data_IF_240997695792
#
_entry.id   IF_240997695792
#
_cell.length_a   1.000
_cell.length_b   1.000
_cell.length_c   1.000
_cell.angle_alpha   90.00
_cell.angle_beta   90.00
_cell.angle_gamma   90.00
#
_symmetry.space_group_name_H-M   'P 1'
#
loop_
_entity.id
_entity.type
_entity.pdbx_description
1 polymer ?
#
# COMPACT_ATOMS: atom_id res chain seq x y z
N UNK A 1 -6.51 -5.62 -33.47
CA UNK A 1 -7.22 -6.89 -32.33
C UNK A 1 -5.46 -7.61 -31.88
N UNK A 2 -4.86 -7.46 -32.44
CA UNK A 2 -3.11 -8.29 -31.67
C UNK A 2 -2.68 -6.83 -31.26
N UNK A 3 -2.59 -5.98 -32.39
CA UNK A 3 -2.21 -4.13 -31.53
C UNK A 3 -2.55 -3.51 -30.50
N UNK A 4 -4.13 -3.84 -30.64
CA UNK A 4 -5.02 -3.07 -29.19
C UNK A 4 -4.46 -3.75 -27.89
N UNK A 5 -4.22 -5.27 -27.77
CA UNK A 5 -3.58 -6.30 -26.67
C UNK A 5 -2.67 -5.41 -26.65
N UNK A 6 -1.50 -5.97 -27.30
CA UNK A 6 0.06 -5.34 -26.82
C UNK A 6 -0.05 -3.31 -26.63
N UNK A 7 -0.88 -2.95 -26.98
CA UNK A 7 -0.42 -1.43 -27.08
C UNK A 7 -1.31 -1.23 -25.08
N UNK A 8 -2.31 -1.94 -24.68
CA UNK A 8 -2.78 -1.86 -23.71
C UNK A 8 -1.54 -2.64 -22.31
N UNK A 9 -0.95 -3.69 -22.97
CA UNK A 9 -0.32 -4.29 -22.15
C UNK A 9 0.88 -3.62 -22.40
N UNK A 10 0.92 -2.95 -22.95
CA UNK A 10 2.55 -1.57 -23.04
C UNK A 10 2.14 -0.51 -21.90
N UNK A 11 0.65 0.21 -21.93
CA UNK A 11 0.28 1.30 -21.11
C UNK A 11 -0.10 0.54 -19.89
N UNK A 12 -0.32 -0.62 -19.68
CA UNK A 12 -0.49 -1.09 -18.32
C UNK A 12 1.24 -1.16 -17.38
N UNK A 13 2.11 -1.59 -18.34
CA UNK A 13 3.64 -2.01 -17.95
C UNK A 13 4.05 -0.48 -17.34
N UNK A 14 3.41 0.85 -18.38
CA UNK A 14 4.34 1.81 -18.22
C UNK A 14 3.44 2.54 -16.93
N UNK A 15 1.95 2.34 -16.51
CA UNK A 15 1.25 2.59 -15.67
C UNK A 15 2.02 2.16 -13.75
N UNK A 16 2.11 1.07 -14.04
CA UNK A 16 3.01 0.34 -12.97
C UNK A 16 4.36 0.52 -12.87
N UNK A 17 5.83 0.85 -13.74
CA UNK A 17 6.61 1.74 -13.59
C UNK A 17 6.80 3.00 -12.66
N UNK A 18 5.68 3.94 -13.50
CA UNK A 18 5.19 4.95 -12.36
C UNK A 18 5.19 4.71 -10.66
N UNK A 19 3.87 4.26 -10.71
CA UNK A 19 3.05 4.02 -9.38
C UNK A 19 4.72 3.31 -8.57
N UNK A 20 5.38 2.52 -9.32
CA UNK A 20 6.59 1.82 -8.75
C UNK A 20 7.57 2.84 -8.06
N UNK A 21 7.88 4.05 -9.29
CA UNK A 21 8.61 5.24 -8.61
C UNK A 21 8.36 6.18 -7.64
N UNK A 22 6.96 6.07 -7.54
CA UNK A 22 6.15 6.99 -6.44
C UNK A 22 6.38 6.14 -5.49
N UNK A 23 5.68 5.25 -4.81
CA UNK A 23 5.75 4.05 -4.00
C UNK A 23 7.40 4.13 -3.76
N UNK A 24 8.99 3.65 -4.48
CA UNK A 24 9.79 4.10 -3.80
C UNK A 24 9.90 4.97 -2.70
N UNK A 25 9.48 6.60 -3.32
CA UNK A 25 9.54 7.70 -3.09
C UNK A 25 8.92 7.20 -1.48
N UNK A 26 7.94 7.06 -1.30
CA UNK A 26 6.98 7.17 -0.36
C UNK A 26 7.33 6.57 0.67
N UNK A 27 7.87 5.18 -0.04
CA UNK A 27 8.85 4.11 1.31
C UNK A 27 10.00 4.69 2.09
N UNK A 28 10.92 5.90 1.34
CA UNK A 28 11.65 6.25 1.67
C UNK A 28 11.55 6.93 2.82
N UNK A 29 10.29 7.97 2.89
CA UNK A 29 10.10 8.44 3.80
C UNK A 29 10.26 8.12 5.56
N UNK A 30 9.17 6.87 5.82
CA UNK A 30 8.86 6.32 6.97
C UNK A 30 10.68 5.59 6.96
N UNK A 31 10.76 4.88 6.44
CA UNK A 31 12.46 4.15 6.44
C UNK A 31 13.45 5.36 7.06
N UNK A 32 13.58 6.64 6.21
CA UNK A 32 14.19 7.49 6.96
C UNK A 32 14.13 8.06 8.28
N UNK A 33 12.71 7.96 8.71
CA UNK A 33 11.96 8.65 9.72
C UNK A 33 12.63 7.24 11.07
N UNK A 34 12.13 5.80 10.67
CA UNK A 34 12.52 4.48 11.36
C UNK A 34 14.46 4.69 11.74
N UNK A 35 15.14 4.69 10.30
CA UNK A 35 16.27 4.89 11.13
C UNK A 35 17.17 6.29 11.89
N UNK A 36 16.45 7.38 11.96
CA UNK A 36 16.56 8.09 12.81
C UNK A 36 16.08 8.22 14.08
N UNK A 37 14.73 7.38 14.34
CA UNK A 37 14.73 6.80 15.48
C UNK A 37 15.41 5.75 16.26
N UNK A 38 15.64 4.79 15.67
CA UNK A 38 17.01 3.66 15.76
C UNK A 38 18.13 4.88 16.24
N UNK A 39 18.78 5.63 15.61
CA UNK A 39 19.82 6.38 16.01
C UNK A 39 19.71 7.04 17.07
N UNK A 40 18.17 7.85 17.56
CA UNK A 40 17.73 8.27 18.97
C UNK A 40 18.09 7.28 20.15
N UNK A 41 17.44 6.56 20.11
CA UNK A 41 17.12 5.10 20.79
C UNK A 41 18.71 4.95 21.24
N UNK A 42 19.22 4.51 20.32
CA UNK A 42 20.77 4.35 20.76
C UNK A 42 21.74 5.44 21.33
N UNK A 43 21.35 6.33 21.17
CA UNK A 43 22.21 7.58 21.79
C UNK A 43 21.73 7.73 23.48
N UNK A 44 20.07 7.50 23.45
CA UNK A 44 19.50 7.82 24.59
C UNK A 44 20.08 6.32 25.48
N UNK A 45 19.85 5.30 24.79
CA UNK A 45 20.53 3.91 25.72
C UNK A 45 22.38 4.21 26.65
N UNK A 46 23.10 5.01 25.45
CA UNK A 46 24.67 5.19 25.97
C UNK A 46 24.75 5.85 27.07
N UNK A 47 23.92 6.89 27.18
CA UNK A 47 24.07 7.54 28.46
C UNK A 47 23.79 6.95 29.27
N UNK A 48 24.64 6.36 30.60
CA UNK A 48 24.68 5.72 31.59
C UNK A 48 23.89 6.29 32.46
N UNK A 49 23.49 7.54 32.45
CA UNK A 49 22.40 8.07 33.62
C UNK A 49 20.91 8.28 32.89
N UNK A 50 20.39 7.25 33.14
CA UNK A 50 18.67 6.73 32.97
C UNK A 50 18.04 7.19 34.31
N UNK A 51 17.57 8.78 34.15
CA UNK A 51 16.95 9.06 35.16
C UNK A 51 15.37 8.84 34.95
N UNK A 52 14.92 8.76 35.84
CA UNK A 52 13.31 8.34 35.42
C UNK A 52 12.56 9.02 34.26
N UNK A 53 12.96 10.00 33.73
CA UNK A 53 12.49 10.82 32.44
C UNK A 53 12.79 9.81 31.33
N UNK A 54 13.93 9.56 31.00
CA UNK A 54 14.17 8.82 30.04
C UNK A 54 13.55 8.02 29.58
N UNK A 55 12.80 7.29 29.88
CA UNK A 55 12.03 6.19 29.99
C UNK A 55 10.47 6.55 29.19
N UNK A 56 10.18 7.68 29.23
CA UNK A 56 8.75 8.21 28.58
C UNK A 56 8.98 8.67 27.29
N UNK A 57 10.54 9.00 27.07
CA UNK A 57 11.27 9.35 25.41
C UNK A 57 11.46 7.93 24.79
N UNK A 58 12.42 7.21 25.48
CA UNK A 58 12.26 5.95 24.80
C UNK A 58 11.09 5.93 24.38
N UNK A 59 9.96 5.18 24.48
CA UNK A 59 8.83 4.98 24.73
C UNK A 59 8.01 5.55 23.46
N UNK A 60 7.98 7.01 23.27
CA UNK A 60 7.70 7.89 22.21
C UNK A 60 8.42 7.70 20.69
N UNK A 61 9.84 7.69 20.70
CA UNK A 61 10.45 7.16 20.07
C UNK A 61 10.57 5.61 19.73
N UNK A 62 10.21 4.71 19.88
CA UNK A 62 9.51 3.07 19.81
C UNK A 62 8.10 3.48 19.28
N UNK A 63 7.41 3.94 19.56
CA UNK A 63 5.63 4.48 19.04
C UNK A 63 5.89 5.11 17.73
N UNK A 64 6.96 6.16 17.50
CA UNK A 64 7.14 6.52 16.07
C UNK A 64 7.54 5.56 15.34
N UNK A 65 8.56 4.96 15.67
CA UNK A 65 9.03 3.39 15.06
C UNK A 65 8.09 2.62 14.29
N UNK A 66 7.06 2.51 15.40
CA UNK A 66 5.65 1.83 15.11
C UNK A 66 4.92 1.92 14.35
N UNK A 67 4.39 3.26 14.00
CA UNK A 67 3.66 3.81 13.24
C UNK A 67 4.03 4.01 11.94
N UNK A 68 5.48 4.62 11.91
CA UNK A 68 6.10 4.49 10.40
C UNK A 68 6.54 2.85 9.72
N UNK A 69 6.50 2.21 10.75
CA UNK A 69 6.46 0.08 10.17
C UNK A 69 5.20 -0.02 9.20
N UNK A 70 3.86 0.88 10.31
CA UNK A 70 2.13 0.48 9.65
C UNK A 70 2.07 1.47 8.40
N UNK A 71 2.55 2.25 8.14
CA UNK A 71 2.85 3.18 7.19
C UNK A 71 3.05 2.60 6.26
N UNK A 72 4.54 1.94 6.22
CA UNK A 72 5.46 1.29 5.25
C UNK A 72 4.69 0.34 4.72
N UNK A 73 3.84 -0.56 6.16
CA UNK A 73 3.10 -2.11 5.27
C UNK A 73 1.65 -1.11 4.59
N UNK A 74 1.15 -0.19 4.82
CA UNK A 74 -0.10 0.35 4.06
C UNK A 74 0.37 1.08 2.53
N UNK A 75 1.54 1.22 2.74
CA UNK A 75 2.01 1.57 1.13
C UNK A 75 2.22 0.46 0.34
N UNK A 76 2.93 -0.78 0.99
CA UNK A 76 2.82 -2.11 0.10
C UNK A 76 1.74 -2.53 -0.15
N UNK A 77 0.56 -2.73 0.57
CA UNK A 77 -0.74 -3.09 0.49
C UNK A 77 -1.66 -2.64 -0.69
N UNK A 78 -0.89 -1.22 -0.54
CA UNK A 78 -2.11 -0.60 -2.04
C UNK A 78 -1.47 -0.43 -3.31
N UNK A 79 0.09 -0.72 -3.48
CA UNK A 79 1.05 -1.65 -4.67
C UNK A 79 0.20 -2.86 -4.77
N UNK A 80 0.21 -3.61 -4.03
CA UNK A 80 -0.05 -5.28 -4.17
C UNK A 80 -1.61 -5.06 -4.95
N UNK A 81 -2.59 -4.51 -4.22
CA UNK A 81 -4.15 -4.64 -4.47
C UNK A 81 -4.04 -4.10 -5.81
N UNK A 82 -3.28 -2.58 -6.37
CA UNK A 82 -2.99 -1.97 -7.64
C UNK A 82 -2.94 -2.68 -8.82
N UNK A 83 -1.71 -3.80 -8.31
CA UNK A 83 -1.10 -4.42 -9.53
C UNK A 83 -2.27 -5.79 -9.41
N UNK A 84 -3.19 -6.32 -8.34
CA UNK A 84 -4.07 -7.24 -8.31
C UNK A 84 -5.27 -6.51 -8.89
N UNK A 85 -5.86 -5.91 -9.40
CA UNK A 85 -6.77 -5.19 -9.71
C UNK A 85 -6.08 -4.43 -11.61
N UNK A 86 -4.98 -4.27 -11.96
CA UNK A 86 -4.95 -4.76 -13.44
C UNK A 86 -4.60 -5.80 -13.91
N UNK A 87 -4.54 -7.15 -13.03
CA UNK A 87 -4.82 -8.11 -13.73
C UNK A 87 -6.20 -8.84 -13.90
N UNK A 88 -7.00 -7.88 -13.43
CA UNK A 88 -8.64 -8.23 -13.63
C UNK A 88 -9.35 -8.27 -15.08
N UNK A 89 -9.13 -9.45 -15.81
CA UNK A 89 -9.38 -9.16 -17.38
C UNK A 89 -11.13 -9.05 -17.17
N UNK A 90 -11.15 -7.65 -18.04
CA UNK A 90 -12.16 -7.30 -18.48
C UNK A 90 -12.86 -8.76 -19.33
N UNK A 91 -14.66 -9.06 -19.05
CA UNK A 91 -15.16 -10.19 -19.48
C UNK A 91 -16.33 -9.60 -20.34
N UNK A 92 -16.44 -10.00 -21.36
CA UNK A 92 -17.32 -9.48 -22.21
C UNK A 92 -18.47 -9.99 -21.76
N UNK A 93 -19.42 -8.85 -20.62
CA UNK A 93 -20.59 -8.92 -20.33
C UNK A 93 -21.55 -8.62 -21.07
N UNK A 94 -22.75 -9.68 -21.66
CA UNK A 94 -23.53 -9.19 -21.94
C UNK A 94 -24.68 -8.47 -21.25
N UNK A 95 -24.58 -6.90 -21.12
CA UNK A 95 -25.10 -6.20 -20.38
C UNK A 95 -27.06 -6.38 -20.13
N UNK A 96 -27.52 -6.74 -21.39
CA UNK A 96 -29.06 -7.21 -21.92
C UNK A 96 -29.33 -8.35 -20.75
N UNK A 97 -27.93 -9.60 -20.82
CA UNK A 97 -28.50 -10.58 -19.95
C UNK A 97 -28.41 -10.07 -18.60
N UNK A 98 -27.68 -9.16 -17.84
CA UNK A 98 -27.37 -9.50 -17.20
C UNK A 98 -28.42 -8.63 -16.15
N UNK A 99 -29.07 -7.79 -16.85
CA UNK A 99 -30.18 -6.53 -16.69
C UNK A 99 -31.56 -7.67 -16.07
N UNK A 100 -31.69 -8.57 -16.80
CA UNK A 100 -32.78 -9.32 -17.44
C UNK A 100 -33.07 -10.39 -16.17
N UNK A 101 -31.49 -11.08 -15.97
CA UNK A 101 -31.46 -12.23 -14.78
C UNK A 101 -31.43 -11.18 -13.64
N UNK A 102 -30.56 -9.98 -13.52
CA UNK A 102 -31.00 -9.29 -12.12
C UNK A 102 -32.67 -9.04 -11.64
N UNK A 103 -33.70 -8.62 -12.54
CA UNK A 103 -34.94 -8.17 -12.54
C UNK A 103 -35.89 -10.06 -12.31
N UNK A 104 -35.14 -10.98 -13.40
CA UNK A 104 -35.81 -11.94 -13.13
C UNK A 104 -35.71 -12.71 -11.49
N UNK A 105 -34.77 -12.00 -10.78
CA UNK A 105 -34.43 -12.51 -9.02
C UNK A 105 -35.35 -11.65 -8.70
N UNK A 106 -35.12 -10.13 -9.19
CA UNK A 106 -36.03 -9.21 -8.29
C UNK A 106 -37.55 -9.52 -8.09
N UNK A 107 -38.14 -10.00 -9.41
CA UNK A 107 -39.51 -10.19 -9.80
C UNK A 107 -39.80 -11.81 -8.48
N UNK A 108 -39.02 -12.73 -8.86
CA UNK A 108 -39.08 -14.09 -7.80
C UNK A 108 -38.26 -14.12 -7.28
N UNK A 109 -38.19 -13.54 -6.16
CA UNK A 109 -37.25 -13.64 -4.87
C UNK A 109 -37.45 -15.63 -4.27
N UNK A 110 -36.59 -16.26 -3.59
CA UNK A 110 -37.13 -17.12 -3.21
C UNK A 110 -38.23 -17.51 -1.93
#
# INVERSE_FOLDING_TARGET
MVIDKQFYQREKLASIDQMAVGITHELKNPLSVIKGCSYLLKHTVEIEDIENDSGEEIIEIINEIDNNIESSQNIIYNLLDFSRKADKEKELINAVGLCLDSFYYLIHPP
#
